data_IF_518146812376
#
_entry.id   IF_518146812376
#
_cell.length_a   1.000
_cell.length_b   1.000
_cell.length_c   1.000
_cell.angle_alpha   90.00
_cell.angle_beta   90.00
_cell.angle_gamma   90.00
#
_symmetry.space_group_name_H-M   'P 1'
#
loop_
_entity.id
_entity.type
_entity.pdbx_description
1 polymer ?
#
# COMPACT_ATOMS: atom_id res chain seq x y z
N UNK A 1 1.04 -8.69 19.19
CA UNK A 1 -0.70 -8.47 18.67
C UNK A 1 -0.34 -7.02 17.85
N UNK A 2 -1.27 -7.30 16.28
CA UNK A 2 -1.33 -5.99 15.58
C UNK A 2 -2.85 -5.84 15.74
N UNK A 3 -3.11 -4.13 15.96
CA UNK A 3 -4.14 -3.92 16.36
C UNK A 3 -4.07 -2.33 14.73
N UNK A 4 -4.56 -3.04 13.62
CA UNK A 4 -5.10 -2.43 12.68
C UNK A 4 -6.32 -1.45 12.46
N UNK A 5 -6.18 -0.09 12.26
CA UNK A 5 -6.82 1.06 12.67
C UNK A 5 -6.89 1.48 10.31
N UNK A 6 -8.16 1.74 10.19
CA UNK A 6 -8.47 2.48 8.45
C UNK A 6 -8.00 3.84 9.25
N UNK A 7 -7.14 4.66 8.02
CA UNK A 7 -7.48 5.89 8.44
C UNK A 7 -8.12 6.80 6.97
N UNK A 8 -7.88 6.37 6.03
CA UNK A 8 -8.52 6.55 4.57
C UNK A 8 -7.85 6.10 3.52
N UNK A 9 -8.93 5.88 2.75
CA UNK A 9 -8.23 5.26 1.06
C UNK A 9 -7.32 4.40 1.02
N UNK A 10 -5.77 4.33 0.91
CA UNK A 10 -4.92 3.71 0.79
C UNK A 10 -3.91 3.72 2.85
N UNK A 11 -4.66 4.90 3.22
CA UNK A 11 -4.08 5.20 4.65
C UNK A 11 -4.41 4.12 5.69
N UNK A 12 -3.67 3.38 6.79
CA UNK A 12 -3.41 2.43 7.67
C UNK A 12 -2.48 2.79 8.82
N UNK A 13 -2.81 2.66 9.97
CA UNK A 13 -1.96 2.63 11.35
C UNK A 13 -2.36 1.37 11.83
N UNK A 14 -1.11 0.62 11.86
CA UNK A 14 -1.22 -0.50 12.77
C UNK A 14 -0.14 -0.48 13.91
N UNK A 15 -0.67 -0.73 14.92
CA UNK A 15 -0.14 -0.55 16.55
C UNK A 15 0.31 -2.20 16.40
N UNK A 16 1.47 -2.27 17.11
CA UNK A 16 2.45 -3.68 16.93
C UNK A 16 2.76 -3.77 18.72
N UNK A 17 3.35 -4.54 19.18
CA UNK A 17 4.16 -5.03 20.52
C UNK A 17 4.89 -3.76 20.55
N UNK A 18 6.08 -3.22 19.78
CA UNK A 18 7.01 -2.45 19.65
C UNK A 18 6.97 -1.20 19.10
N UNK A 19 5.98 -1.24 17.94
CA UNK A 19 5.90 0.38 17.23
C UNK A 19 4.97 0.78 16.91
N UNK A 20 4.31 1.75 16.04
CA UNK A 20 3.68 2.21 15.04
C UNK A 20 3.99 2.16 13.59
N UNK A 21 3.54 2.17 12.95
CA UNK A 21 3.62 1.77 11.31
C UNK A 21 2.55 2.62 10.82
N UNK A 22 2.85 3.60 10.10
CA UNK A 22 1.34 4.34 9.42
C UNK A 22 1.72 4.32 8.41
N UNK A 23 0.95 3.69 7.07
CA UNK A 23 1.37 3.93 5.48
C UNK A 23 0.55 4.78 5.11
N UNK A 24 0.61 5.94 3.93
CA UNK A 24 0.61 6.52 3.09
C UNK A 24 -0.91 7.78 3.38
N UNK A 25 -0.70 8.15 4.51
CA UNK A 25 -1.24 8.83 5.17
C UNK A 25 -1.81 10.41 3.86
N UNK A 26 -3.10 10.72 3.98
CA UNK A 26 -3.57 11.33 3.01
C UNK A 26 -4.38 12.29 3.78
N UNK A 27 -5.38 11.77 4.45
CA UNK A 27 -6.49 12.39 5.02
C UNK A 27 -6.39 11.86 6.57
N UNK A 28 -7.29 12.14 7.68
CA UNK A 28 -7.78 11.74 8.61
C UNK A 28 -9.14 12.27 9.17
N UNK A 29 -10.34 12.38 8.19
CA UNK A 29 -11.69 12.53 8.56
C UNK A 29 -11.90 12.32 10.05
N UNK A 30 -11.41 11.12 10.46
CA UNK A 30 -11.93 10.68 11.82
C UNK A 30 -10.85 11.47 13.40
N UNK A 31 -9.59 11.37 13.10
CA UNK A 31 -8.87 12.01 13.39
C UNK A 31 -8.01 10.75 14.52
N UNK A 32 -8.18 9.05 13.94
CA UNK A 32 -7.58 8.67 14.72
C UNK A 32 -6.15 8.29 14.44
N UNK A 33 -4.95 9.25 13.69
CA UNK A 33 -3.78 8.93 14.25
C UNK A 33 -3.26 9.82 15.31
N UNK A 34 -4.00 10.83 15.74
CA UNK A 34 -3.35 11.89 16.74
C UNK A 34 -4.10 10.61 18.27
N UNK A 35 -5.20 10.48 17.94
CA UNK A 35 -5.66 9.76 19.29
C UNK A 35 -4.52 8.34 19.25
N UNK A 36 -4.34 7.77 18.18
CA UNK A 36 -3.54 6.58 18.39
C UNK A 36 -1.83 7.02 18.94
N UNK A 37 -1.51 7.64 18.57
CA UNK A 37 -0.15 8.53 19.10
C UNK A 37 -0.44 9.00 20.37
N UNK A 38 -0.95 9.76 20.50
CA UNK A 38 -1.34 10.19 21.91
C UNK A 38 -1.50 9.21 23.09
N UNK A 39 -2.12 8.58 22.55
CA UNK A 39 -2.28 7.28 23.59
C UNK A 39 -1.35 6.20 23.91
N UNK A 40 -0.25 6.05 22.66
CA UNK A 40 0.91 5.32 22.86
C UNK A 40 1.92 6.38 22.69
N UNK A 41 2.01 6.67 23.39
CA UNK A 41 3.42 8.22 23.59
C UNK A 41 4.93 7.81 23.59
N UNK A 42 5.45 6.07 24.18
CA UNK A 42 6.22 5.85 24.14
C UNK A 42 6.97 5.01 23.34
N UNK A 43 5.97 4.84 22.43
CA UNK A 43 6.46 3.50 21.33
C UNK A 43 7.04 5.00 19.64
N UNK A 44 7.78 3.99 19.40
CA UNK A 44 8.32 5.01 18.52
C UNK A 44 7.52 4.89 16.85
N UNK A 45 7.43 5.69 16.35
CA UNK A 45 6.86 5.72 14.96
C UNK A 45 7.09 5.54 13.68
N UNK A 46 6.86 4.90 12.84
CA UNK A 46 7.60 4.73 11.58
C UNK A 46 6.31 5.25 10.71
N UNK A 47 6.62 5.89 9.63
CA UNK A 47 5.74 7.02 8.32
C UNK A 47 6.04 6.51 7.37
N UNK A 48 5.77 5.85 6.31
CA UNK A 48 5.56 5.60 5.47
C UNK A 48 4.79 6.34 3.70
N UNK A 49 5.38 6.83 3.15
CA UNK A 49 4.90 7.06 2.17
C UNK A 49 5.20 6.44 0.32
N UNK A 50 4.10 5.41 0.05
CA UNK A 50 4.80 4.84 -1.12
C UNK A 50 4.96 5.46 -2.57
N UNK A 51 4.59 6.65 -2.49
CA UNK A 51 4.69 7.71 -3.85
C UNK A 51 4.08 9.05 -3.48
N UNK A 52 4.27 9.88 -4.86
CA UNK A 52 4.16 11.47 -4.79
C UNK A 52 2.81 11.61 -4.97
N UNK A 53 2.08 10.81 -5.26
CA UNK A 53 0.68 11.36 -5.78
C UNK A 53 0.03 11.74 -4.15
N UNK A 54 -0.92 12.54 -4.47
CA UNK A 54 -1.84 13.32 -3.07
C UNK A 54 -2.71 11.99 -2.02
N UNK A 55 -3.26 11.67 -2.52
CA UNK A 55 -3.96 10.37 -2.19
C UNK A 55 -2.79 9.06 -1.15
N UNK A 56 -1.71 9.20 -1.13
CA UNK A 56 -0.49 8.83 -0.69
C UNK A 56 0.50 9.43 -0.14
N UNK A 57 0.09 11.06 -0.05
CA UNK A 57 1.47 11.40 0.27
C UNK A 57 1.18 13.09 0.74
N UNK A 58 1.09 13.41 1.71
CA UNK A 58 0.61 15.09 2.48
C UNK A 58 1.75 15.55 3.15
N UNK A 59 2.29 16.92 3.28
CA UNK A 59 3.45 17.11 3.84
C UNK A 59 2.96 17.12 5.40
N UNK A 60 1.50 16.89 5.42
CA UNK A 60 0.89 17.17 6.88
C UNK A 60 1.72 15.89 7.93
N UNK A 61 2.53 15.07 7.51
CA UNK A 61 3.11 14.28 8.50
C UNK A 61 4.54 14.92 8.95
N UNK A 62 5.12 15.88 8.67
CA UNK A 62 6.17 16.48 8.85
C UNK A 62 6.09 17.41 10.04
N UNK A 63 4.64 17.48 10.49
CA UNK A 63 4.49 18.83 11.45
C UNK A 63 4.00 17.76 12.82
N UNK A 64 4.10 16.34 12.48
CA UNK A 64 3.96 15.67 13.61
C UNK A 64 4.87 15.59 14.46
N UNK A 65 6.25 15.66 14.13
CA UNK A 65 7.49 15.77 14.48
C UNK A 65 7.35 16.79 15.50
N UNK A 66 7.16 18.28 14.85
CA UNK A 66 7.23 19.50 15.63
C UNK A 66 5.92 19.47 16.88
N UNK A 67 4.94 18.80 16.78
CA UNK A 67 4.15 18.72 17.88
C UNK A 67 3.94 18.20 18.81
N UNK A 68 5.06 17.16 18.86
CA UNK A 68 5.03 16.18 19.98
C UNK A 68 6.86 15.76 20.25
N UNK A 69 6.50 16.26 21.42
CA UNK A 69 8.22 16.20 22.59
C UNK A 69 8.83 14.83 22.81
N UNK A 70 7.72 14.02 22.83
CA UNK A 70 7.77 12.18 23.42
C UNK A 70 7.71 11.60 22.57
N UNK A 71 7.53 11.97 21.31
CA UNK A 71 7.57 10.53 20.30
C UNK A 71 8.36 10.52 19.33
N UNK A 72 9.11 9.38 19.09
CA UNK A 72 10.37 9.28 18.12
C UNK A 72 9.47 8.94 16.94
N UNK A 73 9.77 9.28 15.67
CA UNK A 73 9.50 9.31 14.40
C UNK A 73 10.10 8.91 13.36
N UNK A 74 10.07 7.91 12.82
CA UNK A 74 11.34 7.85 11.56
C UNK A 74 10.57 7.94 10.24
N UNK A 75 11.03 8.78 9.07
CA UNK A 75 9.94 8.62 8.04
C UNK A 75 11.11 8.23 7.07
N UNK A 76 10.02 7.30 6.40
CA UNK A 76 10.51 6.01 5.39
C UNK A 76 9.97 6.15 3.86
N UNK A 77 10.46 6.89 2.83
CA UNK A 77 9.79 7.92 2.06
C UNK A 77 10.12 6.93 0.66
N UNK A 78 9.80 6.92 -0.40
CA UNK A 78 9.59 6.58 -1.62
C UNK A 78 10.57 8.06 -2.17
N UNK A 79 11.94 7.55 -3.05
CA UNK A 79 12.63 8.20 -3.85
C UNK A 79 11.90 9.18 -5.01
N UNK A 80 10.67 8.38 -5.58
CA UNK A 80 10.05 9.55 -6.18
C UNK A 80 9.69 10.66 -5.65
N UNK A 81 8.83 10.38 -4.50
CA UNK A 81 8.50 11.88 -3.84
C UNK A 81 9.66 13.36 -3.43
N UNK A 82 10.94 12.85 -3.80
CA UNK A 82 12.11 13.81 -3.86
C UNK A 82 12.12 14.10 -5.36
N UNK A 83 12.14 12.62 -6.08
CA UNK A 83 12.22 13.31 -7.39
C UNK A 83 11.42 14.36 -8.08
N UNK A 84 10.05 13.80 -7.47
CA UNK A 84 9.00 15.04 -7.40
C UNK A 84 8.89 16.25 -7.35
N UNK A 85 9.95 16.41 -6.41
CA UNK A 85 10.38 17.70 -5.50
C UNK A 85 8.80 17.98 -4.44
N UNK A 86 8.44 17.25 -4.13
CA UNK A 86 7.21 17.30 -2.82
C UNK A 86 7.34 16.75 -1.84
N UNK A 87 8.47 16.86 -1.72
CA UNK A 87 9.53 17.03 0.10
C UNK A 87 10.69 17.24 0.04
N UNK A 88 11.67 17.55 0.72
CA UNK A 88 13.13 18.45 0.65
C UNK A 88 13.82 16.62 1.08
N UNK A 89 15.36 16.93 0.80
CA UNK A 89 16.06 15.71 1.15
C UNK A 89 16.07 15.28 2.80
N UNK A 90 16.27 16.75 3.33
CA UNK A 90 16.38 16.44 4.87
C UNK A 90 14.77 16.18 5.48
N UNK A 91 13.72 16.15 5.02
CA UNK A 91 12.97 15.74 5.21
C UNK A 91 12.07 14.34 5.94
N UNK A 92 13.15 13.60 5.17
CA UNK A 92 12.96 11.87 5.57
C UNK A 92 14.21 11.78 6.21
N UNK A 93 14.19 10.60 7.35
CA UNK A 93 15.56 9.61 7.62
C UNK A 93 15.24 8.82 6.52
N UNK A 94 15.16 8.46 6.05
CA UNK A 94 15.15 7.79 5.09
C UNK A 94 14.86 7.26 3.54
N UNK A 95 15.04 7.31 2.59
CA UNK A 95 14.75 7.76 1.35
C UNK A 95 15.01 5.71 0.44
N UNK A 96 14.04 5.49 -0.18
CA UNK A 96 13.98 4.29 -0.90
C UNK A 96 13.61 3.86 -2.10
N UNK A 97 13.79 3.17 -3.25
CA UNK A 97 13.81 2.96 -4.16
C UNK A 97 13.57 1.18 -4.19
N UNK A 98 12.62 0.93 -5.11
CA UNK A 98 13.53 -0.98 -5.50
C UNK A 98 13.96 -1.51 -5.41
N UNK A 99 13.72 -2.36 -4.40
CA UNK A 99 15.51 -3.00 -4.02
C UNK A 99 15.87 -2.48 -2.93
N UNK A 100 15.91 -1.62 -2.00
CA UNK A 100 16.32 -1.14 -1.54
C UNK A 100 15.61 -1.85 -0.02
N UNK A 101 16.82 -2.27 0.81
CA UNK A 101 16.32 -2.45 2.44
C UNK A 101 17.03 -1.61 3.27
N UNK A 102 16.47 -1.65 4.23
CA UNK A 102 16.49 -0.73 5.92
C UNK A 102 15.87 -0.96 6.79
N UNK A 103 16.50 -1.28 7.99
CA UNK A 103 16.37 -2.28 9.17
C UNK A 103 17.03 -1.04 10.03
N UNK A 104 16.16 -1.34 11.32
CA UNK A 104 16.66 -1.22 12.49
C UNK A 104 16.60 -1.91 13.93
N UNK A 105 16.44 -2.22 15.10
CA UNK A 105 16.46 -2.72 16.33
C UNK A 105 15.18 -3.47 16.04
N UNK A 106 14.13 -2.65 15.82
CA UNK A 106 12.73 -2.76 15.42
C UNK A 106 11.93 -3.58 14.72
N UNK A 107 12.51 -3.12 13.49
CA UNK A 107 11.44 -3.40 12.13
C UNK A 107 12.73 -3.63 10.89
N UNK A 108 12.44 -4.10 9.83
CA UNK A 108 13.10 -4.62 8.48
C UNK A 108 12.64 -3.66 7.81
N UNK A 109 12.64 -3.37 6.79
CA UNK A 109 11.69 -2.51 5.44
C UNK A 109 12.41 -2.92 4.13
N UNK A 110 11.85 -3.88 3.33
CA UNK A 110 12.31 -3.74 1.76
C UNK A 110 11.32 -3.02 0.92
N UNK A 111 11.77 -2.19 -0.14
CA UNK A 111 11.37 -1.63 -0.82
C UNK A 111 11.05 -2.57 -2.36
N UNK A 112 9.79 -2.65 -2.92
CA UNK A 112 9.46 -3.34 -3.74
C UNK A 112 8.93 -2.49 -4.77
N UNK A 113 8.89 -2.61 -6.17
CA UNK A 113 8.30 -2.52 -7.29
C UNK A 113 6.73 -2.19 -7.02
N UNK A 114 6.28 -1.13 -7.83
CA UNK A 114 5.55 -0.76 -8.61
C UNK A 114 5.07 -0.61 -10.03
N UNK A 115 3.97 -1.30 -10.26
CA UNK A 115 3.86 -0.57 -12.01
C UNK A 115 3.29 0.45 -12.08
N UNK A 116 2.56 1.38 -11.57
CA UNK A 116 2.35 3.02 -11.41
C UNK A 116 3.43 3.41 -10.89
N UNK A 117 3.28 4.16 -9.56
CA UNK A 117 4.44 5.44 -9.57
C UNK A 117 5.19 4.37 -7.97
N UNK A 118 6.15 5.20 -8.00
CA UNK A 118 6.78 4.73 -6.17
C UNK A 118 7.36 3.12 -5.96
N UNK A 119 6.75 2.51 -5.02
CA UNK A 119 7.29 1.43 -4.51
C UNK A 119 6.06 0.56 -3.63
N UNK A 120 6.19 -0.82 -3.26
CA UNK A 120 5.78 -1.39 -2.20
C UNK A 120 6.43 -1.79 -0.80
N UNK A 121 5.70 -2.08 0.09
CA UNK A 121 6.53 -2.20 1.36
C UNK A 121 6.30 -3.45 2.01
N UNK A 122 7.37 -4.39 1.97
CA UNK A 122 7.27 -5.10 2.87
C UNK A 122 7.88 -4.53 4.11
N UNK A 123 6.83 -5.36 5.19
CA UNK A 123 7.55 -4.72 6.83
C UNK A 123 7.58 -6.13 7.40
N UNK A 124 8.74 -6.22 8.03
CA UNK A 124 8.84 -7.13 8.96
C UNK A 124 8.94 -6.65 10.61
N UNK A 125 8.07 -7.14 11.74
CA UNK A 125 7.85 -6.55 12.46
C UNK A 125 7.49 -7.46 13.85
N UNK A 126 7.99 -7.55 14.86
CA UNK A 126 7.23 -8.44 15.79
C UNK A 126 6.85 -9.58 15.64
N UNK A 127 7.73 -10.44 14.40
CA UNK A 127 7.92 -11.61 14.16
C UNK A 127 6.46 -12.01 12.82
N UNK A 128 6.48 -10.43 12.17
CA UNK A 128 5.15 -10.70 11.60
C UNK A 128 5.54 -10.06 9.92
N UNK A 129 5.23 -10.66 8.89
CA UNK A 129 5.49 -9.87 7.28
C UNK A 129 4.47 -9.35 6.91
N UNK A 130 4.55 -8.23 6.49
CA UNK A 130 3.53 -7.08 6.22
C UNK A 130 3.59 -6.67 5.00
N UNK A 131 2.57 -6.40 3.78
CA UNK A 131 2.80 -6.17 2.72
C UNK A 131 1.56 -4.55 2.83
N UNK A 132 1.92 -3.78 2.33
CA UNK A 132 1.41 -2.58 1.80
C UNK A 132 1.88 -2.13 -0.05
N UNK A 133 0.86 -2.38 -0.51
CA UNK A 133 1.14 -2.42 -1.89
C UNK A 133 1.48 -1.29 -2.87
N UNK A 134 1.20 -0.13 -2.06
CA UNK A 134 1.03 1.40 -2.45
C UNK A 134 0.05 1.43 -4.06
N UNK A 135 0.19 1.43 -5.28
CA UNK A 135 -0.24 1.35 -6.39
C UNK A 135 0.03 0.63 -6.98
N UNK A 136 0.59 -0.65 -6.55
CA UNK A 136 0.96 -1.84 -7.28
C UNK A 136 -0.44 -2.67 -7.47
N UNK A 137 -0.75 -2.78 -8.68
CA UNK A 137 -2.49 -3.37 -8.73
C UNK A 137 -2.30 -3.92 -10.46
N UNK A 138 -3.38 -4.33 -10.94
CA UNK A 138 -4.09 -4.60 -12.07
C UNK A 138 -4.57 -3.66 -12.91
N UNK A 139 -4.34 -2.25 -13.24
CA UNK A 139 -4.84 -1.18 -13.24
C UNK A 139 -5.56 -1.58 -14.98
N UNK A 140 -5.39 -2.36 -15.76
CA UNK A 140 -5.69 -2.37 -16.91
C UNK A 140 -6.75 -3.62 -17.07
N UNK A 141 -7.12 -4.04 -16.04
CA UNK A 141 -7.76 -5.78 -15.97
C UNK A 141 -9.21 -5.95 -16.42
N UNK A 142 -10.08 -4.56 -16.32
CA UNK A 142 -11.20 -4.17 -17.47
C UNK A 142 -11.31 -4.87 -19.07
N UNK A 143 -9.69 -4.15 -19.45
CA UNK A 143 -9.49 -4.62 -20.76
C UNK A 143 -8.95 -5.77 -21.60
N UNK A 144 -8.75 -6.90 -20.46
CA UNK A 144 -7.86 -8.17 -20.46
C UNK A 144 -9.03 -8.83 -21.33
N UNK A 145 -10.41 -8.69 -20.90
CA UNK A 145 -11.68 -9.34 -21.87
C UNK A 145 -12.33 -9.20 -22.62
N UNK A 146 -11.38 -7.62 -23.39
CA UNK A 146 -11.67 -7.12 -24.80
C UNK A 146 -11.40 -7.96 -25.67
N UNK A 147 -12.16 -7.50 -27.06
CA UNK A 147 -11.84 -8.55 -28.26
C UNK A 147 -10.10 -8.57 -28.93
N UNK A 148 -9.88 -7.44 -28.40
CA UNK A 148 -7.75 -7.80 -28.89
C UNK A 148 -7.07 -7.20 -27.39
N UNK A 149 -7.12 -7.75 -26.79
CA UNK A 149 -6.22 -6.92 -25.41
C UNK A 149 -4.66 -7.47 -25.46
N UNK A 150 -4.05 -7.13 -26.55
CA UNK A 150 -2.80 -7.52 -27.11
C UNK A 150 -2.94 -6.73 -28.11
N UNK A 151 -3.22 -5.91 -28.13
CA UNK A 151 -3.12 -4.89 -29.23
C UNK A 151 -3.06 -3.41 -28.35
N UNK A 152 -2.70 -2.51 -28.68
CA UNK A 152 -2.60 -1.16 -28.19
C UNK A 152 -3.85 -0.33 -28.20
N UNK A 153 -4.44 0.19 -27.10
CA UNK A 153 -5.15 1.29 -27.22
C UNK A 153 -5.26 2.76 -26.55
N UNK A 154 -6.37 3.23 -27.38
CA UNK A 154 -6.27 4.73 -26.48
C UNK A 154 -7.70 5.06 -25.83
N UNK A 155 -6.97 5.55 -24.44
CA UNK A 155 -7.95 5.87 -23.47
C UNK A 155 -8.32 6.84 -23.08
N UNK A 156 -9.51 7.38 -23.60
CA UNK A 156 -9.57 8.77 -23.05
C UNK A 156 -9.56 9.34 -21.54
N UNK A 157 -10.07 8.42 -21.18
CA UNK A 157 -10.15 8.49 -19.89
C UNK A 157 -8.28 8.63 -18.67
N UNK A 158 -7.36 7.94 -19.71
CA UNK A 158 -6.38 8.05 -18.91
C UNK A 158 -5.65 9.15 -19.78
N UNK A 159 -5.85 9.17 -20.64
CA UNK A 159 -5.12 10.39 -22.16
C UNK A 159 -3.44 9.77 -22.47
N UNK A 160 -3.42 8.53 -22.71
CA UNK A 160 -2.32 7.47 -23.03
C UNK A 160 -2.91 6.14 -24.08
N UNK A 161 -1.99 6.04 -24.46
CA UNK A 161 -1.51 4.64 -25.42
C UNK A 161 -1.32 3.52 -24.14
N UNK A 162 -1.52 2.58 -24.31
CA UNK A 162 -1.56 1.22 -23.67
C UNK A 162 -1.87 -0.44 -24.16
N UNK A 163 -1.16 -1.01 -23.86
CA UNK A 163 -1.34 -2.15 -24.03
C UNK A 163 -2.12 -3.18 -23.36
N UNK A 164 -3.04 -3.79 -22.92
CA UNK A 164 -3.56 -4.27 -21.31
C UNK A 164 -2.62 -5.76 -20.88
N UNK A 165 -2.62 -6.30 -22.23
CA UNK A 165 -1.58 -7.77 -21.93
C UNK A 165 -0.34 -7.25 -21.39
N UNK A 166 0.39 -6.56 -21.94
CA UNK A 166 1.70 -5.46 -21.76
C UNK A 166 1.36 -5.07 -19.96
N UNK A 167 0.39 -4.56 -19.46
CA UNK A 167 0.11 -3.78 -18.11
C UNK A 167 0.22 -4.83 -17.65
N UNK A 168 -0.30 -5.99 -17.88
CA UNK A 168 -0.87 -6.90 -16.90
C UNK A 168 0.62 -7.79 -16.57
N UNK A 169 1.39 -7.76 -17.61
CA UNK A 169 2.79 -8.69 -17.42
C UNK A 169 3.42 -7.54 -16.46
N UNK A 170 3.74 -6.24 -16.59
CA UNK A 170 4.47 -5.38 -15.91
C UNK A 170 3.61 -5.88 -14.55
N UNK A 171 2.82 -6.13 -14.51
CA UNK A 171 2.08 -6.38 -12.71
C UNK A 171 2.58 -7.24 -12.40
N UNK A 172 2.42 -8.35 -13.18
CA UNK A 172 3.05 -9.48 -12.90
C UNK A 172 4.63 -10.06 -12.93
N UNK A 173 4.91 -9.15 -13.62
CA UNK A 173 6.74 -9.01 -13.03
C UNK A 173 7.30 -8.41 -11.75
N UNK A 174 6.57 -7.19 -11.27
CA UNK A 174 6.60 -7.19 -9.63
C UNK A 174 6.02 -8.30 -9.20
N UNK A 175 5.16 -9.02 -9.26
CA UNK A 175 4.74 -9.77 -7.94
C UNK A 175 5.90 -11.98 -8.18
N UNK A 176 6.71 -11.02 -9.76
CA UNK A 176 7.57 -11.91 -9.32
C UNK A 176 9.22 -11.76 -8.63
N UNK A 177 9.07 -10.64 -8.93
CA UNK A 177 10.53 -9.93 -7.95
C UNK A 177 10.34 -9.89 -6.45
N UNK A 178 8.67 -9.52 -5.90
CA UNK A 178 8.23 -9.76 -4.39
C UNK A 178 8.17 -10.87 -4.10
N UNK A 179 8.47 -12.18 -5.07
CA UNK A 179 8.22 -13.81 -4.46
C UNK A 179 9.53 -13.94 -4.35
N UNK A 180 10.87 -13.39 -4.83
CA UNK A 180 12.03 -13.82 -4.60
C UNK A 180 12.63 -13.36 -3.23
N UNK A 181 12.08 -12.52 -2.63
CA UNK A 181 12.09 -12.02 -1.55
C UNK A 181 11.53 -12.95 0.10
N UNK A 182 10.42 -12.95 -0.28
CA UNK A 182 8.95 -13.93 0.36
C UNK A 182 7.93 -14.41 -0.58
N UNK A 183 7.52 -15.69 0.20
CA UNK A 183 6.29 -16.14 -0.13
C UNK A 183 5.02 -16.02 0.26
N UNK A 184 5.24 -15.39 1.61
CA UNK A 184 4.11 -15.22 2.67
C UNK A 184 3.98 -13.57 3.54
N UNK A 185 2.32 -13.81 3.75
CA UNK A 185 2.48 -12.70 4.10
C UNK A 185 1.63 -12.28 5.44
N UNK A 186 1.50 -12.13 6.87
CA UNK A 186 0.53 -12.07 8.07
C UNK A 186 -0.56 -11.34 7.92
N UNK A 187 -0.10 -10.24 6.73
CA UNK A 187 -1.22 -9.27 6.75
C UNK A 187 -0.73 -8.15 5.13
N UNK A 188 -1.76 -8.47 4.79
CA UNK A 188 -1.89 -7.46 3.19
C UNK A 188 -2.84 -6.82 2.81
N UNK A 189 -1.99 -5.27 2.70
CA UNK A 189 -2.70 -4.27 2.50
C UNK A 189 -2.61 -4.30 0.87
N UNK A 190 -4.45 -4.31 0.22
CA UNK A 190 -3.77 -4.40 -1.73
C UNK A 190 -5.30 -3.14 -2.01
N UNK A 191 -4.84 -2.61 -2.90
CA UNK A 191 -6.18 -1.88 -3.76
C UNK A 191 -6.71 -2.95 -4.32
N UNK A 192 -8.32 -2.79 -3.77
CA UNK A 192 -9.43 -3.27 -4.51
C UNK A 192 -10.40 -2.44 -4.92
N UNK A 193 -10.31 -1.73 -6.04
CA UNK A 193 -11.05 0.13 -6.45
C UNK A 193 -11.49 -0.38 -7.75
N UNK A 194 -12.69 -0.07 -7.26
CA UNK A 194 -14.05 0.21 -8.39
C UNK A 194 -13.92 0.58 -9.64
N UNK A 195 -13.01 1.51 -9.49
CA UNK A 195 -13.20 2.64 -11.15
C UNK A 195 -12.41 1.70 -11.61
N UNK A 196 -11.10 0.45 -11.59
CA UNK A 196 -11.04 -0.56 -12.73
C UNK A 196 -12.21 -0.99 -13.27
N UNK A 197 -13.26 -0.77 -13.04
CA UNK A 197 -14.37 -1.56 -13.57
C UNK A 197 -14.60 -2.97 -13.67
N UNK A 198 -15.08 -3.75 -14.68
CA UNK A 198 -15.30 -5.29 -14.69
C UNK A 198 -13.66 -5.26 -14.40
N UNK A 199 -13.39 -6.79 -13.34
CA UNK A 199 -12.37 -7.21 -13.30
C UNK A 199 -11.28 -6.57 -11.76
N UNK A 200 -11.67 -5.72 -11.45
CA UNK A 200 -11.11 -5.04 -10.50
C UNK A 200 -10.57 -5.64 -9.70
N UNK A 201 -11.13 -6.57 -9.11
CA UNK A 201 -10.36 -7.70 -8.23
C UNK A 201 -9.04 -8.86 -8.47
N UNK A 202 -9.30 -8.56 -9.72
CA UNK A 202 -8.15 -9.41 -10.50
C UNK A 202 -6.77 -9.35 -9.97
N UNK A 203 -5.85 -7.80 -9.85
CA UNK A 203 -5.00 -8.03 -9.06
C UNK A 203 -4.87 -8.75 -7.77
N UNK A 204 -5.66 -8.39 -7.01
CA UNK A 204 -5.85 -8.75 -5.74
C UNK A 204 -5.93 -10.69 -5.75
N UNK A 205 -6.35 -11.06 -6.76
CA UNK A 205 -6.83 -12.33 -6.73
C UNK A 205 -5.48 -13.02 -7.79
N UNK A 206 -4.62 -12.20 -8.68
CA UNK A 206 -3.10 -13.00 -8.51
C UNK A 206 -2.14 -12.91 -7.31
N UNK A 207 -2.45 -12.20 -6.56
CA UNK A 207 -1.40 -11.99 -5.68
C UNK A 207 -2.00 -12.89 -4.64
N UNK A 208 -3.18 -13.07 -4.13
CA UNK A 208 -3.50 -14.51 -3.57
C UNK A 208 -3.11 -15.48 -3.81
N UNK A 209 -3.33 -15.94 -5.45
CA UNK A 209 -2.85 -16.84 -6.13
C UNK A 209 -1.27 -17.69 -5.64
N UNK A 210 -0.69 -16.66 -5.56
CA UNK A 210 0.88 -17.17 -5.70
C UNK A 210 1.63 -16.55 -4.40
N UNK A 211 0.64 -15.98 -3.38
CA UNK A 211 1.53 -16.09 -2.14
C UNK A 211 0.08 -16.09 -0.75
N UNK A 212 0.91 -16.92 -0.04
CA UNK A 212 0.12 -17.05 1.31
C UNK A 212 -0.21 -16.00 2.09
N UNK A 213 -1.07 -15.65 2.41
CA UNK A 213 -1.59 -14.58 2.77
C UNK A 213 -2.38 -14.64 4.52
N UNK A 214 -2.12 -14.00 5.38
CA UNK A 214 -2.66 -14.45 6.42
C UNK A 214 -3.77 -13.67 7.01
N UNK A 215 -3.91 -12.36 6.16
CA UNK A 215 -5.15 -11.97 6.01
C UNK A 215 -5.57 -10.23 5.12
N UNK A 216 -6.27 -10.50 4.49
CA UNK A 216 -6.33 -9.67 3.33
C UNK A 216 -7.01 -8.31 3.89
N UNK A 217 -6.52 -6.93 3.67
CA UNK A 217 -7.06 -6.24 4.02
C UNK A 217 -7.24 -4.97 2.52
N UNK A 218 -8.98 -4.56 2.10
CA UNK A 218 -8.52 -3.60 0.85
C UNK A 218 -8.33 -2.66 1.17
N UNK A 219 -7.73 -2.14 0.13
CA UNK A 219 -7.87 -0.25 0.02
C UNK A 219 -7.65 0.41 -1.47
N UNK A 220 -7.77 1.65 -1.23
CA UNK A 220 -7.87 2.27 -2.81
C UNK A 220 -9.21 2.40 -2.86
N UNK A 221 -10.49 2.57 -2.29
CA UNK A 221 -11.67 2.00 -2.81
C UNK A 221 -12.60 2.86 -2.39
N UNK A 222 -12.08 4.31 -1.95
CA UNK A 222 -13.08 5.37 -1.38
C UNK A 222 -13.60 5.93 -2.11
N UNK A 223 -13.12 6.33 -3.41
CA UNK A 223 -13.34 6.79 -4.87
C UNK A 223 -14.79 5.91 -5.29
N UNK A 224 -14.55 4.66 -5.13
CA UNK A 224 -15.68 3.96 -5.94
C UNK A 224 -16.32 3.65 -4.51
N UNK A 225 -16.76 3.70 -3.51
CA UNK A 225 -17.45 3.24 -2.29
C UNK A 225 -17.23 1.95 -1.78
N UNK A 226 -17.39 1.89 -0.25
CA UNK A 226 -17.10 0.52 0.35
C UNK A 226 -17.59 -0.51 -0.39
N UNK A 227 -18.41 -0.51 -1.04
CA UNK A 227 -19.27 -1.94 -1.66
C UNK A 227 -18.25 -2.80 -2.69
N UNK A 228 -17.11 -1.74 -3.18
CA UNK A 228 -16.00 -2.27 -3.96
C UNK A 228 -15.34 -3.07 -3.29
N UNK A 229 -14.55 -2.81 -2.12
CA UNK A 229 -13.91 -3.35 -1.59
C UNK A 229 -14.69 -4.88 -0.92
N UNK A 230 -15.69 -5.12 -0.56
CA UNK A 230 -16.45 -6.05 -0.12
C UNK A 230 -16.57 -7.23 -1.04
N UNK A 231 -16.19 -6.90 -2.38
CA UNK A 231 -16.52 -7.78 -3.64
C UNK A 231 -15.32 -8.99 -3.51
N UNK A 232 -14.23 -8.56 -2.47
CA UNK A 232 -13.16 -9.60 -2.22
C UNK A 232 -13.48 -10.87 -1.37
N UNK A 233 -15.02 -10.32 -0.34
CA UNK A 233 -14.77 -11.61 0.83
C UNK A 233 -15.23 -12.56 0.50
N UNK A 234 -15.98 -13.02 -0.59
CA UNK A 234 -16.42 -14.58 -1.11
C UNK A 234 -15.22 -15.20 -1.49
N UNK A 235 -14.32 -14.59 -2.78
CA UNK A 235 -12.95 -15.06 -2.78
C UNK A 235 -11.98 -15.64 -1.56
N UNK A 236 -12.10 -14.52 -0.89
CA UNK A 236 -10.94 -14.90 0.45
C UNK A 236 -11.84 -16.11 1.32
N UNK A 237 -13.43 -15.84 1.44
CA UNK A 237 -13.78 -17.02 2.10
C UNK A 237 -13.72 -18.53 1.27
N UNK A 238 -14.00 -18.26 0.06
CA UNK A 238 -13.27 -19.98 -1.06
C UNK A 238 -11.96 -20.08 -0.42
N UNK A 239 -10.64 -19.11 -0.01
CA UNK A 239 -9.28 -19.86 -0.04
C UNK A 239 -9.06 -20.09 1.24
N UNK A 240 -10.00 -19.91 2.43
CA UNK A 240 -9.63 -19.63 3.93
C UNK A 240 -9.30 -18.63 4.31
N UNK A 241 -8.89 -17.59 3.56
CA UNK A 241 -8.32 -16.20 4.18
C UNK A 241 -8.83 -15.28 4.86
N UNK A 242 -8.47 -15.08 6.19
CA UNK A 242 -9.23 -13.97 6.71
C UNK A 242 -9.01 -12.66 6.03
N UNK A 243 -10.31 -11.79 5.93
CA UNK A 243 -10.86 -10.52 5.11
C UNK A 243 -11.47 -9.62 6.33
N UNK A 244 -10.37 -8.80 5.88
CA UNK A 244 -10.98 -7.48 6.99
C UNK A 244 -11.19 -6.65 6.28
N UNK A 245 -12.28 -5.45 6.30
CA UNK A 245 -12.60 -4.47 5.68
C UNK A 245 -13.31 -3.29 6.87
N UNK A 246 -13.51 -2.28 6.34
CA UNK A 246 -14.35 -1.43 6.80
C UNK A 246 -16.29 -1.09 6.75
N UNK A 247 -16.91 -1.65 7.86
CA UNK A 247 -18.31 -1.38 7.59
C UNK A 247 -18.90 -0.67 8.34
#
# INVERSE_FOLDING_TARGET
MIRLTYIFHSGFLLETDSCILIFDYWMDPSGVVHRCINRSKIKPVYVFASHFHEDHFTREIFTWKEDSLESNYTYILSKDILKRRRAKKEEADVWMAKGSTWEDELIKVTATGSNDSGVSWIVEVDGKCIFHAGDLCNWYARFLEGPNPDQEIYSEEFGEHFNPVTEEKRFLGELKDIRKITDSFDLMMFPVDGRIGNGYTLGARQFIDRFKVGMLVPMHFTMSGFESAWRMQPFCQEKGIPFWCIG
#
